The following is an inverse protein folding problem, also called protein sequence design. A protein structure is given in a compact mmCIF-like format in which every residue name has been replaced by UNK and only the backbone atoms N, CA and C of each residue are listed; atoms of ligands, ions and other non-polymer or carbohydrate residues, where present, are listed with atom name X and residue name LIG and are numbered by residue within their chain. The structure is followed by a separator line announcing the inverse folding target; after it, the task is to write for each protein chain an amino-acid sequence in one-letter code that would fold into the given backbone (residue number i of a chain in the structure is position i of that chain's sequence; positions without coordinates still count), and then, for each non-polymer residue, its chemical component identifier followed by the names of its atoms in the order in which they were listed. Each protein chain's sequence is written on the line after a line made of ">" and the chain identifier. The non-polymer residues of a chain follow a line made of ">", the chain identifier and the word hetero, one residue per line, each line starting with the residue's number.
data_IF_455261326266
#
_entry.id   IF_455261326266
#
_cell.length_a   1.000
_cell.length_b   1.000
_cell.length_c   1.000
_cell.angle_alpha   90.00
_cell.angle_beta   90.00
_cell.angle_gamma   90.00
#
_symmetry.space_group_name_H-M   'P 1'
#
loop_
_entity.id
_entity.type
_entity.pdbx_description
1 polymer ?
#
# COMPACT_ATOMS: atom_id res chain seq x y z
N UNK A 1 13.25 7.68 48.42
CA UNK A 1 14.63 7.19 46.87
C UNK A 1 13.86 7.53 45.58
N UNK A 2 13.97 8.53 44.78
CA UNK A 2 13.52 8.81 43.91
C UNK A 2 14.35 7.94 42.88
N UNK A 3 13.24 6.62 42.21
CA UNK A 3 13.56 5.88 41.27
C UNK A 3 13.78 6.50 39.75
N UNK A 4 14.23 7.95 39.67
CA UNK A 4 14.25 8.38 38.55
C UNK A 4 15.17 8.43 37.75
N UNK A 5 16.34 7.96 38.19
CA UNK A 5 17.21 7.54 37.21
C UNK A 5 17.27 6.00 36.21
N UNK A 6 16.68 6.04 36.34
CA UNK A 6 15.88 4.59 34.82
C UNK A 6 16.57 5.08 33.57
N UNK A 7 17.95 4.90 33.70
CA UNK A 7 18.91 4.70 32.53
C UNK A 7 18.74 6.08 31.69
N UNK A 8 19.51 7.13 31.77
CA UNK A 8 19.69 8.43 30.83
C UNK A 8 19.78 8.07 29.23
N UNK A 9 20.53 7.17 28.92
CA UNK A 9 20.84 6.64 27.68
C UNK A 9 19.23 6.24 26.72
N UNK A 10 18.79 5.41 27.78
CA UNK A 10 17.50 4.86 27.13
C UNK A 10 16.39 6.43 26.78
N UNK A 11 16.37 6.84 27.90
CA UNK A 11 15.29 8.59 27.28
C UNK A 11 16.26 9.51 26.18
N UNK A 12 17.69 9.63 26.21
CA UNK A 12 18.36 10.26 24.69
C UNK A 12 17.88 9.05 23.71
N UNK A 13 18.00 8.12 24.03
CA UNK A 13 17.38 7.35 22.36
C UNK A 13 15.94 7.55 22.19
N UNK A 14 14.81 7.56 23.13
CA UNK A 14 13.36 7.82 23.01
C UNK A 14 13.33 8.91 22.48
N UNK A 15 14.06 9.66 22.64
CA UNK A 15 14.24 11.57 22.45
C UNK A 15 14.60 11.48 20.98
N UNK A 16 15.71 11.05 20.48
CA UNK A 16 16.65 11.19 19.16
C UNK A 16 15.41 10.45 18.31
N UNK A 17 14.53 9.09 18.87
CA UNK A 17 13.40 8.14 17.64
C UNK A 17 12.23 9.19 17.58
N UNK A 18 11.76 9.84 18.62
CA UNK A 18 10.90 11.22 18.60
C UNK A 18 11.37 12.05 17.58
N UNK A 19 12.36 12.88 17.76
CA UNK A 19 12.56 13.95 17.05
C UNK A 19 13.28 13.54 15.48
N UNK A 20 13.87 12.43 14.86
CA UNK A 20 13.63 11.52 13.58
C UNK A 20 12.45 11.52 13.15
N UNK A 21 11.29 10.48 13.61
CA UNK A 21 9.82 10.44 13.69
C UNK A 21 9.26 11.76 13.10
N UNK A 22 9.46 13.07 13.82
CA UNK A 22 8.71 13.86 13.57
C UNK A 22 9.48 15.18 11.93
N UNK A 23 10.84 14.54 12.13
CA UNK A 23 11.30 14.87 10.54
C UNK A 23 10.64 14.62 9.59
N UNK A 24 10.26 12.84 9.62
CA UNK A 24 10.10 12.07 8.54
C UNK A 24 8.64 12.43 8.57
N UNK A 25 8.07 12.71 9.14
CA UNK A 25 6.51 12.78 9.37
C UNK A 25 6.35 14.22 8.54
N UNK A 26 6.82 15.16 8.25
CA UNK A 26 7.36 16.78 8.00
C UNK A 26 7.62 16.34 6.49
N UNK A 27 8.71 14.93 6.04
CA UNK A 27 8.92 14.82 4.66
C UNK A 27 8.08 14.17 3.88
N UNK A 28 7.03 13.43 4.49
CA UNK A 28 5.90 12.56 3.73
C UNK A 28 4.41 12.55 4.06
N UNK A 29 4.48 14.13 4.55
CA UNK A 29 2.85 14.37 4.50
C UNK A 29 1.85 14.09 3.41
N UNK A 30 2.11 13.82 2.39
CA UNK A 30 1.36 13.09 1.29
C UNK A 30 0.98 11.68 1.42
N UNK A 31 2.25 11.07 1.68
CA UNK A 31 2.12 9.54 1.67
C UNK A 31 1.23 9.44 3.47
N UNK A 32 1.48 10.04 4.13
CA UNK A 32 0.39 10.17 5.26
C UNK A 32 -1.03 10.21 4.94
N UNK A 33 -1.48 11.27 4.13
CA UNK A 33 -2.73 12.01 3.86
C UNK A 33 -3.39 11.12 2.98
N UNK A 34 -2.74 9.36 2.33
CA UNK A 34 -3.61 8.83 1.55
C UNK A 34 -3.85 7.41 2.16
N UNK A 35 -5.17 6.88 1.58
CA UNK A 35 -6.14 5.84 2.55
C UNK A 35 -4.75 4.51 2.47
N UNK A 36 -4.90 4.14 3.39
CA UNK A 36 -4.44 2.92 3.96
C UNK A 36 -3.72 2.15 2.65
N UNK A 37 -4.79 1.50 1.88
CA UNK A 37 -4.57 0.60 0.76
C UNK A 37 -3.72 0.86 -0.22
N UNK A 38 -3.94 1.97 -0.01
CA UNK A 38 -2.91 3.13 -1.55
C UNK A 38 -1.40 3.00 -0.75
N UNK A 39 -1.14 3.27 0.46
CA UNK A 39 0.14 3.23 1.37
C UNK A 39 0.48 2.08 1.10
N UNK A 40 -0.01 0.50 1.27
CA UNK A 40 0.71 -0.62 1.45
C UNK A 40 0.81 -1.07 -0.03
N UNK A 41 0.66 -0.21 -1.50
CA UNK A 41 0.94 -0.23 -2.48
C UNK A 41 2.36 -0.15 -2.71
N UNK A 42 3.27 0.98 -2.23
CA UNK A 42 4.71 0.70 -2.05
C UNK A 42 5.11 -0.47 -1.42
N UNK A 43 4.43 -1.55 -0.60
CA UNK A 43 5.56 -2.70 0.13
C UNK A 43 5.17 -3.52 -0.28
N UNK A 44 4.14 -3.90 -1.87
CA UNK A 44 3.95 -5.01 -2.33
C UNK A 44 4.86 -6.11 -2.67
N UNK A 45 4.43 -7.53 -2.49
CA UNK A 45 5.81 -9.05 -2.57
C UNK A 45 5.45 -8.82 -3.95
N UNK A 46 6.85 -9.48 -4.30
CA UNK A 46 7.24 -9.10 -5.67
C UNK A 46 5.91 -10.29 -6.47
N UNK A 47 5.02 -11.28 -6.08
CA UNK A 47 3.87 -11.74 -6.82
C UNK A 47 3.14 -10.69 -7.35
N UNK A 48 2.76 -9.47 -7.03
CA UNK A 48 2.04 -8.36 -7.45
C UNK A 48 2.96 -7.32 -8.10
N UNK A 49 3.97 -7.15 -7.66
CA UNK A 49 5.23 -6.15 -8.65
C UNK A 49 5.65 -6.91 -10.01
N UNK A 50 5.53 -8.26 -9.98
CA UNK A 50 5.91 -8.67 -11.90
C UNK A 50 4.59 -8.74 -12.38
N UNK A 51 3.68 -8.91 -11.43
CA UNK A 51 2.27 -8.43 -12.46
C UNK A 51 2.13 -7.44 -13.12
N UNK A 52 2.77 -6.36 -12.44
CA UNK A 52 2.19 -4.95 -13.44
C UNK A 52 3.38 -4.83 -14.39
N UNK A 53 3.87 -5.56 -14.89
CA UNK A 53 5.16 -5.90 -15.98
C UNK A 53 4.10 -6.41 -17.14
N UNK A 54 2.95 -7.20 -17.15
CA UNK A 54 2.28 -7.99 -17.72
C UNK A 54 1.58 -6.97 -18.61
N UNK A 55 1.29 -7.81 -19.98
CA UNK A 55 0.09 -7.02 -20.65
C UNK A 55 -1.29 -7.04 -20.12
N UNK A 56 -1.94 -5.99 -20.30
CA UNK A 56 -3.43 -5.74 -19.89
C UNK A 56 -4.30 -7.22 -19.27
N UNK A 57 -4.37 -7.98 -20.12
CA UNK A 57 -5.49 -9.38 -20.03
C UNK A 57 -4.72 -10.45 -18.92
N UNK A 58 -3.15 -10.11 -18.93
CA UNK A 58 -2.63 -11.19 -17.51
C UNK A 58 -3.37 -10.40 -16.47
N UNK A 59 -2.91 -8.88 -16.51
CA UNK A 59 -2.89 -8.19 -15.30
C UNK A 59 -4.30 -8.29 -14.50
N UNK A 60 -5.66 -8.63 -15.29
CA UNK A 60 -6.86 -8.61 -15.42
C UNK A 60 -7.28 -9.53 -14.49
N UNK A 61 -6.18 -10.97 -15.56
CA UNK A 61 -6.85 -11.98 -14.80
C UNK A 61 -6.16 -12.42 -13.56
N UNK A 62 -5.04 -11.80 -13.03
CA UNK A 62 -4.43 -12.04 -11.87
C UNK A 62 -4.87 -11.05 -10.72
N UNK A 63 -5.57 -10.36 -11.17
CA UNK A 63 -6.05 -9.23 -10.33
C UNK A 63 -7.72 -9.76 -10.11
N UNK A 64 -8.54 -10.21 -10.61
CA UNK A 64 -9.66 -10.58 -10.75
C UNK A 64 -9.58 -12.23 -9.82
N UNK A 65 -8.61 -12.93 -9.97
CA UNK A 65 -7.92 -14.68 -8.55
C UNK A 65 -8.15 -13.67 -7.69
N UNK A 66 -7.15 -12.54 -7.76
CA UNK A 66 -7.30 -11.68 -6.06
C UNK A 66 -8.40 -11.83 -5.48
N UNK A 67 -9.16 -10.78 -6.04
CA UNK A 67 -10.42 -10.76 -5.45
C UNK A 67 -11.36 -11.99 -5.50
N UNK A 68 -11.10 -12.70 -6.15
CA UNK A 68 -12.07 -13.94 -6.07
C UNK A 68 -11.45 -14.76 -4.43
N UNK A 69 -10.32 -14.69 -4.42
CA UNK A 69 -9.28 -15.25 -3.03
C UNK A 69 -10.06 -14.42 -1.88
N UNK A 70 -9.91 -13.15 -2.09
CA UNK A 70 -10.51 -12.21 -1.41
C UNK A 70 -12.22 -12.54 -0.61
N UNK A 71 -12.77 -12.91 -1.56
CA UNK A 71 -14.12 -12.82 -1.34
C UNK A 71 -14.42 -14.41 -0.67
N UNK A 72 -13.16 -15.19 -1.15
CA UNK A 72 -13.47 -16.38 0.04
C UNK A 72 -13.13 -16.53 1.41
N UNK A 73 -12.01 -15.43 1.36
CA UNK A 73 -11.28 -15.12 2.93
C UNK A 73 -12.81 -14.20 3.44
N UNK A 74 -13.24 -13.73 2.75
CA UNK A 74 -14.72 -12.83 3.49
C UNK A 74 -15.56 -13.93 3.88
N UNK A 75 -15.93 -14.73 2.98
CA UNK A 75 -17.17 -15.97 3.27
C UNK A 75 -16.52 -16.95 4.41
N UNK A 76 -15.64 -16.86 5.23
CA UNK A 76 -14.86 -17.38 6.06
C UNK A 76 -14.66 -16.50 7.54
N UNK A 77 -14.96 -15.47 6.90
CA UNK A 77 -14.81 -14.70 8.10
C UNK A 77 -13.62 -14.05 8.12
N UNK A 78 -12.47 -14.29 7.34
CA UNK A 78 -11.07 -13.86 7.91
C UNK A 78 -10.92 -12.45 6.96
N UNK A 79 -11.36 -11.39 7.82
CA UNK A 79 -11.33 -10.05 7.00
C UNK A 79 -10.23 -9.61 6.58
N UNK A 80 -9.49 -9.69 7.56
CA UNK A 80 -8.12 -8.92 7.28
C UNK A 80 -7.22 -9.71 6.38
N UNK A 81 -7.12 -11.02 5.97
CA UNK A 81 -6.96 -11.49 4.40
C UNK A 81 -7.83 -11.25 3.40
N UNK A 82 -8.62 -10.80 3.82
CA UNK A 82 -9.88 -10.48 2.55
C UNK A 82 -9.71 -9.34 1.94
N UNK A 83 -9.68 -8.12 2.80
CA UNK A 83 -9.00 -6.82 2.70
C UNK A 83 -7.55 -6.49 2.31
N UNK A 84 -6.80 -7.97 2.71
CA UNK A 84 -5.43 -7.57 1.75
C UNK A 84 -5.07 -8.49 -0.03
N UNK A 85 -6.07 -9.11 0.09
CA UNK A 85 -6.28 -9.43 -1.49
C UNK A 85 -7.09 -8.48 -2.35
N UNK A 86 -7.82 -7.94 -1.75
CA UNK A 86 -8.73 -6.65 -2.37
C UNK A 86 -7.28 -5.60 -2.26
N UNK A 87 -6.86 -5.25 -1.43
CA UNK A 87 -5.43 -4.34 -1.77
C UNK A 87 -4.54 -4.97 -2.65
N UNK A 88 -4.03 -6.28 -2.78
CA UNK A 88 -3.31 -6.78 -3.94
C UNK A 88 -4.12 -6.38 -5.54
N UNK A 89 -5.18 -6.93 -5.15
CA UNK A 89 -5.92 -6.88 -6.60
C UNK A 89 -5.64 -5.03 -6.86
N UNK A 90 -6.16 -4.08 -6.30
CA UNK A 90 -5.87 -2.83 -6.82
C UNK A 90 -4.10 -2.62 -6.95
N UNK A 91 -3.77 -2.56 -6.25
CA UNK A 91 -2.09 -2.57 -5.96
C UNK A 91 -1.63 -3.11 -7.47
N UNK A 92 -2.29 -3.47 -8.35
CA UNK A 92 -1.80 -4.21 -9.99
C UNK A 92 -1.64 -2.97 -10.74
N UNK A 93 -2.98 -1.97 -10.46
CA UNK A 93 -3.09 -1.26 -11.47
C UNK A 93 -2.79 0.67 -11.33
N UNK A 94 -3.38 0.50 -9.65
CA UNK A 94 -2.95 1.61 -8.50
C UNK A 94 -1.82 1.46 -7.85
N UNK A 95 -1.10 2.33 -7.86
CA UNK A 95 0.25 2.05 -7.00
C UNK A 95 1.22 2.92 -6.88
N UNK A 96 1.97 2.90 -5.51
CA UNK A 96 3.13 3.95 -5.43
C UNK A 96 4.76 3.18 -5.65
N UNK A 97 5.38 3.89 -6.24
CA UNK A 97 6.88 3.38 -6.16
C UNK A 97 7.46 4.86 -5.92
N UNK A 98 9.17 4.38 -4.85
CA UNK A 98 9.96 4.70 -4.92
C UNK A 98 11.41 5.51 -5.40
N UNK A 99 11.54 6.67 -6.09
CA UNK A 99 12.46 6.47 -6.98
C UNK A 99 14.21 6.57 -6.97
N UNK A 100 13.97 6.66 -5.65
CA UNK A 100 15.18 6.46 -4.56
C UNK A 100 15.26 4.80 -4.32
N UNK A 101 16.07 3.96 -4.75
CA UNK A 101 16.37 2.89 -4.37
C UNK A 101 16.77 2.11 -2.73
N UNK A 102 17.29 3.42 -2.04
CA UNK A 102 17.62 3.65 -1.08
C UNK A 102 16.47 3.73 0.40
N UNK A 103 15.31 4.20 -0.46
CA UNK A 103 14.67 4.93 0.74
C UNK A 103 14.03 4.25 2.10
N UNK A 104 14.38 2.48 1.87
CA UNK A 104 13.52 1.87 2.99
C UNK A 104 14.69 2.08 4.10
N UNK A 105 16.09 2.23 3.90
CA UNK A 105 17.06 3.16 5.18
C UNK A 105 16.68 4.49 5.55
N UNK A 106 16.35 5.32 4.15
CA UNK A 106 16.74 6.92 4.74
C UNK A 106 15.72 7.26 5.23
N UNK A 107 13.97 6.91 4.79
CA UNK A 107 12.98 7.16 4.89
C UNK A 107 11.85 7.26 3.96
N UNK A 108 10.73 7.25 3.82
CA UNK A 108 9.70 7.71 2.75
C UNK A 108 10.03 9.32 2.56
N UNK A 109 10.05 9.94 1.08
CA UNK A 109 9.88 11.23 1.13
C UNK A 109 8.82 11.80 0.05
N UNK A 110 8.11 12.38 0.16
CA UNK A 110 6.95 12.59 -1.01
C UNK A 110 7.68 12.90 -2.25
N UNK A 111 8.41 13.91 -2.27
CA UNK A 111 9.68 14.28 -3.34
C UNK A 111 9.77 13.07 -4.43
N UNK A 112 10.39 11.85 -3.71
CA UNK A 112 10.97 10.53 -4.40
C UNK A 112 9.60 9.84 -4.68
N UNK A 113 8.53 9.91 -4.06
CA UNK A 113 6.82 9.36 -4.75
C UNK A 113 6.59 9.34 -6.37
N UNK A 114 6.30 8.35 -6.73
CA UNK A 114 5.73 8.20 -7.84
C UNK A 114 4.67 7.55 -8.41
N UNK A 115 3.22 7.97 -8.44
CA UNK A 115 1.77 7.67 -8.65
C UNK A 115 1.93 6.67 -10.07
N UNK A 116 1.78 5.71 -9.97
CA UNK A 116 0.96 5.17 -11.10
C UNK A 116 -0.96 4.74 -10.82
N UNK A 117 -1.72 5.38 -12.23
CA UNK A 117 -2.31 4.99 -12.03
C UNK A 117 -2.87 4.44 -13.67
N UNK A 118 -2.61 3.11 -13.69
CA UNK A 118 -3.10 2.42 -15.43
C UNK A 118 -4.22 2.81 -15.94
N UNK A 119 -4.53 2.97 -16.92
CA UNK A 119 -5.17 3.09 -18.16
C UNK A 119 -5.26 2.54 -19.62
N UNK A 120 -6.63 1.57 -19.95
CA UNK A 120 -6.36 0.84 -20.95
C UNK A 120 -6.80 1.97 -22.19
N UNK A 121 -6.10 1.76 -23.16
CA UNK A 121 -6.55 2.32 -24.20
C UNK A 121 -7.84 2.29 -25.25
N UNK A 122 -8.53 0.82 -24.72
CA UNK A 122 -9.67 0.13 -25.05
C UNK A 122 -10.65 0.34 -24.21
N UNK A 123 -11.79 1.11 -24.36
CA UNK A 123 -12.49 1.44 -23.71
C UNK A 123 -13.69 0.41 -22.95
N UNK A 124 -13.32 -1.03 -23.09
CA UNK A 124 -14.52 -2.21 -23.26
C UNK A 124 -13.83 -2.33 -21.65
N UNK A 125 -11.69 -2.47 -21.58
CA UNK A 125 -10.81 -3.09 -20.99
C UNK A 125 -10.89 -2.22 -20.10
N UNK A 126 -11.02 -0.74 -20.37
CA UNK A 126 -11.12 0.31 -19.35
C UNK A 126 -12.48 -0.11 -18.10
N UNK A 127 -13.87 -0.04 -18.60
CA UNK A 127 -15.06 -0.44 -18.12
C UNK A 127 -15.00 -1.78 -17.51
N UNK A 128 -14.26 -2.83 -17.89
CA UNK A 128 -13.66 -3.90 -16.84
C UNK A 128 -12.86 -3.84 -15.73
N UNK A 129 -11.81 -3.12 -16.05
CA UNK A 129 -10.98 -2.02 -14.88
C UNK A 129 -11.69 -1.84 -14.20
N UNK A 130 -12.78 -0.98 -14.44
CA UNK A 130 -13.05 0.25 -13.54
C UNK A 130 -13.76 -0.30 -12.29
N UNK A 131 -14.71 -1.43 -13.04
CA UNK A 131 -15.87 -2.46 -12.33
C UNK A 131 -14.69 -3.16 -10.97
N UNK A 132 -13.80 -3.69 -11.64
CA UNK A 132 -12.95 -4.46 -10.43
C UNK A 132 -12.58 -3.39 -9.66
N UNK A 133 -12.04 -1.99 -10.07
CA UNK A 133 -11.92 -1.09 -8.77
C UNK A 133 -12.62 -0.81 -8.06
N UNK A 134 -13.75 -0.44 -8.44
CA UNK A 134 -14.81 -0.12 -7.73
C UNK A 134 -15.12 -1.33 -6.35
N UNK A 135 -15.61 -2.58 -7.14
CA UNK A 135 -15.95 -3.76 -6.19
C UNK A 135 -14.82 -3.77 -5.52
N UNK A 136 -13.64 -3.81 -5.99
CA UNK A 136 -12.44 -3.55 -4.42
C UNK A 136 -12.45 -2.49 -3.50
N UNK A 137 -12.93 -1.21 -3.99
CA UNK A 137 -12.95 -0.39 -2.84
C UNK A 137 -13.87 -0.48 -2.25
N UNK A 138 -15.30 -1.03 -2.71
CA UNK A 138 -16.49 -1.18 -1.69
C UNK A 138 -16.41 -2.24 -0.78
N UNK A 139 -15.36 -3.19 -1.23
CA UNK A 139 -15.30 -4.62 -0.19
C UNK A 139 -14.02 -4.22 0.94
N UNK A 140 -13.45 -3.17 0.36
CA UNK A 140 -12.56 -2.62 1.80
C UNK A 140 -13.45 -1.66 2.59
N UNK A 141 -14.24 -0.95 1.78
CA UNK A 141 -15.21 -0.33 2.74
C UNK A 141 -15.88 -0.41 3.76
N UNK A 142 -16.56 -1.62 3.34
CA UNK A 142 -17.78 -2.78 3.50
C UNK A 142 -17.19 -2.31 5.28
N UNK A 143 -16.23 -2.42 5.75
CA UNK A 143 -15.99 -2.89 6.98
C UNK A 143 -15.61 -1.80 8.40
#
# INVERSE_FOLDING_TARGET
>A
MDMSAENPFADLMTKAVKLKGAQQAQLRTQFDSWPQYFQHSLFMQESVVTVRTKPFTERITAAEGMKVAGNAHFNGEAYEEAVAEYEKALAVFKYLENKDPGWKKKGIEDVDMLITDFKCEEPDDQKRLDALKISCYLNIAGW
#
